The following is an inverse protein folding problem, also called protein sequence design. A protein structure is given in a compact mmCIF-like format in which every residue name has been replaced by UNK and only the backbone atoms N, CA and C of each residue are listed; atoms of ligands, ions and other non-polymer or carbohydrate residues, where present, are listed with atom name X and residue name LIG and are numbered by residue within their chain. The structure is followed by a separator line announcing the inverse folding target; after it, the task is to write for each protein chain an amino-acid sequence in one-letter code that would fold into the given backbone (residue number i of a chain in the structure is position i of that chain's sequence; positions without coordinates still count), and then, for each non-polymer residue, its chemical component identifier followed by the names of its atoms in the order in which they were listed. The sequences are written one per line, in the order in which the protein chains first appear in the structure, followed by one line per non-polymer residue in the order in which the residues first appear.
data_IF_402762996640
#
_entry.id   IF_402762996640
#
_cell.length_a   1.000
_cell.length_b   1.000
_cell.length_c   1.000
_cell.angle_alpha   90.00
_cell.angle_beta   90.00
_cell.angle_gamma   90.00
#
_symmetry.space_group_name_H-M   'P 1'
#
loop_
_entity.id
_entity.type
_entity.pdbx_description
1 polymer ?
#
# COMPACT_ATOMS: atom_id res chain seq x y z
N UNK A 1 12.01 24.03 -9.80
CA UNK A 1 10.43 23.53 -10.83
C UNK A 1 9.08 24.37 -9.80
N UNK A 2 8.51 25.29 -9.94
CA UNK A 2 7.23 25.73 -9.22
C UNK A 2 6.29 25.12 -9.59
N UNK A 3 5.81 23.76 -8.94
CA UNK A 3 4.94 23.05 -9.12
C UNK A 3 3.20 23.80 -9.03
N UNK A 4 2.03 23.39 -9.32
CA UNK A 4 1.09 23.62 -10.05
C UNK A 4 0.08 22.44 -9.67
N UNK A 5 -0.92 22.57 -8.68
CA UNK A 5 -1.78 21.35 -8.54
C UNK A 5 -2.79 21.59 -8.12
N UNK A 6 -3.68 20.72 -8.87
CA UNK A 6 -5.09 21.21 -8.86
C UNK A 6 -5.68 19.53 -8.25
N UNK A 7 -6.34 19.96 -6.36
CA UNK A 7 -7.75 19.17 -5.84
C UNK A 7 -8.75 19.51 -6.16
N UNK A 8 -9.07 18.06 -6.69
CA UNK A 8 -10.53 17.75 -6.80
C UNK A 8 -11.46 16.99 -5.96
N UNK A 9 -11.76 17.20 -4.74
CA UNK A 9 -12.80 16.58 -4.07
C UNK A 9 -13.86 17.44 -2.90
N UNK A 10 -14.81 16.41 -3.40
CA UNK A 10 -16.32 17.34 -2.90
C UNK A 10 -16.34 17.59 -0.89
N UNK A 11 -15.29 16.70 -0.31
CA UNK A 11 -15.16 16.77 1.13
C UNK A 11 -14.20 18.12 1.37
N UNK A 12 -14.28 19.09 2.04
CA UNK A 12 -13.67 20.02 2.52
C UNK A 12 -12.47 19.72 3.45
N UNK A 13 -12.93 18.17 3.96
CA UNK A 13 -11.88 18.36 5.12
C UNK A 13 -10.42 17.03 4.35
N UNK A 14 -10.85 16.55 3.36
CA UNK A 14 -10.44 15.51 2.58
C UNK A 14 -9.49 16.71 1.20
N UNK A 15 -10.35 17.61 1.12
CA UNK A 15 -9.13 18.90 0.39
C UNK A 15 -8.27 19.51 1.34
N UNK A 16 -8.25 19.46 2.58
CA UNK A 16 -7.60 20.19 3.51
C UNK A 16 -5.99 19.18 3.45
N UNK A 17 -6.50 18.05 4.00
CA UNK A 17 -5.79 17.08 4.21
C UNK A 17 -4.81 16.88 2.96
N UNK A 18 -5.49 16.92 1.76
CA UNK A 18 -4.41 16.71 0.37
C UNK A 18 -3.34 17.50 0.16
N UNK A 19 -3.91 18.88 0.47
CA UNK A 19 -3.43 20.33 0.52
C UNK A 19 -2.29 20.10 1.92
N UNK A 20 -1.74 19.27 2.47
CA UNK A 20 -0.89 19.44 3.45
C UNK A 20 -0.12 18.07 3.23
N UNK A 21 -0.78 17.25 2.44
CA UNK A 21 -0.03 16.23 2.08
C UNK A 21 0.93 16.84 0.80
N UNK A 22 0.72 16.97 0.22
CA UNK A 22 1.34 18.16 -1.24
C UNK A 22 2.36 19.31 -0.52
N UNK A 23 2.23 19.98 0.01
CA UNK A 23 2.98 20.57 0.77
C UNK A 23 3.71 20.25 1.30
N UNK A 24 3.75 18.68 2.30
CA UNK A 24 5.08 18.58 2.80
C UNK A 24 5.68 17.33 1.53
N UNK A 25 5.36 16.91 0.76
CA UNK A 25 5.71 16.25 -0.78
C UNK A 25 6.45 16.77 -1.25
N UNK A 26 6.22 18.39 -1.65
CA UNK A 26 7.12 19.17 -2.65
C UNK A 26 7.89 20.17 -2.00
N UNK A 27 8.85 20.39 -2.16
CA UNK A 27 9.76 21.86 -1.57
C UNK A 27 8.98 23.03 -2.25
N UNK A 28 8.21 23.22 -3.26
CA UNK A 28 8.12 23.95 -5.06
C UNK A 28 6.86 24.17 -5.21
N UNK A 29 5.74 23.44 -4.02
CA UNK A 29 4.51 24.19 -4.37
C UNK A 29 4.29 25.69 -4.16
N UNK A 30 4.17 25.66 -5.76
CA UNK A 30 3.80 27.44 -6.67
C UNK A 30 2.23 27.73 -6.13
N UNK A 31 1.42 26.60 -6.38
CA UNK A 31 -0.09 26.84 -6.03
C UNK A 31 -0.76 25.81 -6.30
N UNK A 32 -1.71 25.71 -5.02
CA UNK A 32 -2.86 24.65 -4.66
C UNK A 32 -4.23 25.21 -5.15
N UNK A 33 -5.18 24.82 -6.22
CA UNK A 33 -6.10 25.02 -6.85
C UNK A 33 -7.01 24.17 -6.12
N UNK A 34 -8.00 24.42 -5.44
CA UNK A 34 -9.18 23.19 -4.89
C UNK A 34 -10.67 23.90 -5.32
N UNK A 35 -11.01 22.80 -5.83
CA UNK A 35 -12.48 22.56 -6.32
C UNK A 35 -13.50 21.57 -6.09
N UNK A 36 -14.81 21.92 -5.94
CA UNK A 36 -15.84 20.37 -5.16
C UNK A 36 -16.10 19.74 -5.99
N UNK A 37 -16.14 19.78 -7.41
CA UNK A 37 -16.81 19.03 -8.68
C UNK A 37 -16.17 18.85 -9.60
N UNK A 38 -16.69 18.27 -10.53
CA UNK A 38 -16.01 17.65 -11.57
C UNK A 38 -16.25 19.00 -12.87
N UNK A 39 -17.63 19.70 -12.60
CA UNK A 39 -17.46 20.99 -13.68
C UNK A 39 -16.60 21.81 -13.40
N UNK A 40 -16.33 22.41 -12.36
CA UNK A 40 -15.09 23.13 -11.57
C UNK A 40 -13.85 23.16 -12.09
N UNK A 41 -13.69 21.59 -12.14
CA UNK A 41 -12.63 20.99 -12.41
C UNK A 41 -12.02 21.50 -14.05
N UNK A 42 -12.99 20.85 -14.68
CA UNK A 42 -13.16 21.10 -16.31
C UNK A 42 -12.98 22.81 -16.74
N UNK A 43 -13.16 23.86 -15.84
CA UNK A 43 -13.65 25.23 -16.05
C UNK A 43 -11.91 26.00 -15.48
N UNK A 44 -11.29 24.86 -14.80
CA UNK A 44 -10.30 25.36 -14.11
C UNK A 44 -8.99 25.48 -15.21
N UNK A 45 -9.39 24.04 -15.35
CA UNK A 45 -8.45 23.05 -16.84
C UNK A 45 -8.29 23.99 -18.05
N UNK A 46 -9.38 24.85 -18.49
CA UNK A 46 -9.72 25.15 -19.58
C UNK A 46 -10.34 24.46 -20.48
N UNK A 47 -11.16 23.69 -20.28
CA UNK A 47 -11.52 22.14 -21.35
C UNK A 47 -12.91 22.87 -21.58
N UNK A 48 -13.15 23.07 -23.10
CA UNK A 48 -14.50 23.51 -23.50
C UNK A 48 -14.65 22.56 -24.47
N UNK A 49 -15.81 21.52 -24.18
CA UNK A 49 -16.40 20.46 -25.50
C UNK A 49 -15.44 19.48 -24.94
N UNK A 50 -14.05 19.11 -24.29
CA UNK A 50 -14.04 18.28 -24.39
C UNK A 50 -12.37 18.49 -25.13
N UNK A 51 -12.06 19.42 -25.22
CA UNK A 51 -10.84 20.37 -26.03
C UNK A 51 -10.01 20.84 -24.93
N UNK A 52 -9.07 21.37 -24.69
CA UNK A 52 -8.40 22.41 -24.10
C UNK A 52 -7.90 23.75 -24.80
N UNK A 53 -8.18 24.81 -23.90
CA UNK A 53 -8.33 25.91 -24.65
C UNK A 53 -6.87 26.34 -24.89
N UNK A 54 -6.04 26.85 -26.06
CA UNK A 54 -4.86 26.84 -26.47
C UNK A 54 -4.51 27.50 -25.91
N UNK A 55 -4.89 28.58 -25.57
CA UNK A 55 -4.28 29.89 -24.70
C UNK A 55 -4.19 30.43 -23.77
N UNK A 56 -3.05 30.84 -22.81
CA UNK A 56 -2.63 31.26 -22.00
C UNK A 56 -3.19 30.73 -20.61
N UNK A 57 -2.97 29.60 -20.35
CA UNK A 57 -3.11 28.78 -19.00
C UNK A 57 -1.96 28.37 -18.81
N UNK A 58 -1.12 28.59 -17.99
CA UNK A 58 -0.15 28.01 -16.96
C UNK A 58 -0.95 26.34 -17.39
N UNK A 59 -0.48 25.17 -17.44
CA UNK A 59 -0.76 23.77 -17.20
C UNK A 59 -0.70 23.40 -15.68
N UNK A 60 -1.29 23.41 -15.07
CA UNK A 60 -0.94 21.89 -13.67
C UNK A 60 -0.14 20.99 -14.07
N UNK A 61 0.74 20.63 -12.96
CA UNK A 61 1.69 19.81 -12.84
C UNK A 61 1.16 18.18 -12.31
N UNK A 62 0.26 18.96 -11.22
CA UNK A 62 -0.04 17.19 -10.79
C UNK A 62 -1.73 18.13 -10.93
N UNK A 63 -2.36 16.59 -10.80
CA UNK A 63 -4.21 16.59 -10.71
C UNK A 63 -4.46 15.57 -9.58
N UNK A 64 -4.70 15.64 -8.33
CA UNK A 64 -5.26 15.03 -7.57
C UNK A 64 -6.75 15.09 -7.68
N UNK A 65 -7.80 13.58 -8.00
CA UNK A 65 -9.05 13.34 -8.27
C UNK A 65 -9.71 12.77 -7.17
N UNK A 66 -10.76 12.99 -7.06
CA UNK A 66 -11.42 11.90 -6.05
C UNK A 66 -12.19 11.36 -7.01
N UNK A 67 -12.42 10.11 -6.39
CA UNK A 67 -12.97 9.30 -7.25
C UNK A 67 -14.70 9.43 -7.28
N UNK A 68 -15.32 9.66 -6.44
CA UNK A 68 -16.44 9.93 -6.40
C UNK A 68 -16.56 11.48 -5.72
N UNK A 69 -17.16 11.80 -7.01
CA UNK A 69 -17.76 13.07 -7.06
C UNK A 69 -19.16 13.53 -7.21
N UNK A 70 -19.95 14.43 -6.87
CA UNK A 70 -21.27 14.84 -6.95
C UNK A 70 -21.87 15.05 -8.30
N UNK A 71 -21.18 14.88 -9.19
CA UNK A 71 -21.40 15.54 -10.25
C UNK A 71 -20.70 14.52 -11.41
N UNK A 72 -20.48 13.44 -11.29
CA UNK A 72 -19.61 12.30 -11.48
C UNK A 72 -19.02 11.38 -11.08
N UNK A 73 -17.97 10.64 -11.89
CA UNK A 73 -17.11 9.88 -11.57
C UNK A 73 -15.77 10.35 -12.10
N UNK A 74 -14.64 10.68 -10.76
CA UNK A 74 -13.05 10.85 -10.97
C UNK A 74 -12.54 10.74 -12.36
N UNK A 75 -12.61 9.07 -12.41
CA UNK A 75 -11.96 8.26 -13.77
C UNK A 75 -12.53 8.92 -14.96
N UNK A 76 -13.66 9.34 -14.88
CA UNK A 76 -14.18 10.41 -16.42
C UNK A 76 -13.35 11.20 -16.61
N UNK A 77 -12.92 12.39 -15.69
CA UNK A 77 -11.89 13.41 -15.47
C UNK A 77 -10.40 12.67 -16.33
N UNK A 78 -9.78 12.40 -15.69
CA UNK A 78 -8.62 11.12 -15.88
C UNK A 78 -8.94 11.25 -17.55
N UNK A 79 -9.95 10.23 -18.03
CA UNK A 79 -10.00 9.69 -19.42
C UNK A 79 -9.90 10.74 -19.99
N UNK A 80 -10.43 11.68 -20.13
CA UNK A 80 -11.08 13.43 -20.58
C UNK A 80 -9.12 14.15 -20.90
N UNK A 81 -8.58 13.88 -19.46
CA UNK A 81 -7.29 14.52 -19.67
C UNK A 81 -5.74 13.61 -19.91
N UNK A 82 -6.17 12.66 -21.07
CA UNK A 82 -4.92 11.26 -21.29
C UNK A 82 -4.26 12.16 -22.22
N UNK A 83 -4.61 13.40 -22.69
CA UNK A 83 -3.18 14.13 -23.70
C UNK A 83 -2.83 14.98 -22.91
N UNK A 84 -3.52 16.11 -21.80
CA UNK A 84 -2.82 16.75 -20.63
C UNK A 84 -1.70 16.10 -19.47
N UNK A 85 -0.53 17.14 -20.18
CA UNK A 85 0.74 16.73 -19.56
C UNK A 85 0.90 16.39 -18.05
N UNK A 86 -0.32 16.61 -17.35
CA UNK A 86 -0.10 16.37 -15.88
C UNK A 86 -0.14 15.05 -15.25
N UNK A 87 0.73 14.93 -14.06
CA UNK A 87 0.70 13.91 -13.74
C UNK A 87 -1.07 13.58 -12.46
N UNK A 88 -1.66 12.35 -13.00
CA UNK A 88 -3.06 12.25 -12.71
C UNK A 88 -3.30 11.24 -11.81
N UNK A 89 -3.63 11.09 -10.15
CA UNK A 89 -3.66 10.63 -8.83
C UNK A 89 -4.83 10.74 -9.01
N UNK A 90 -5.81 9.13 -8.70
CA UNK A 90 -6.75 9.22 -8.00
C UNK A 90 -6.77 8.97 -6.73
N UNK A 91 -8.12 9.23 -6.14
CA UNK A 91 -7.84 9.41 -4.23
C UNK A 91 -9.06 8.60 -4.39
N UNK A 92 -8.78 7.06 -3.70
CA UNK A 92 -10.47 6.68 -3.12
C UNK A 92 -10.60 6.25 -1.90
N UNK A 93 -11.80 5.75 -1.34
CA UNK A 93 -12.42 5.53 -0.35
C UNK A 93 -11.46 4.03 -0.02
N UNK A 94 -11.72 3.19 -0.81
CA UNK A 94 -11.61 1.55 -1.12
C UNK A 94 -10.82 1.41 -1.63
N UNK A 95 -10.53 0.30 -1.25
CA UNK A 95 -9.36 -0.54 -2.43
C UNK A 95 -10.02 -2.14 -3.38
N UNK A 96 -10.94 -1.71 -4.21
CA UNK A 96 -11.87 -2.19 -5.04
C UNK A 96 -10.88 -2.45 -6.48
N UNK A 97 -11.07 -3.82 -6.96
CA UNK A 97 -10.63 -3.91 -8.22
C UNK A 97 -11.34 -3.69 -9.13
N UNK A 98 -12.44 -3.53 -9.15
CA UNK A 98 -13.32 -2.99 -10.16
C UNK A 98 -13.19 -1.70 -10.49
N UNK A 99 -12.74 -0.91 -9.71
CA UNK A 99 -12.48 1.01 -9.43
C UNK A 99 -10.93 0.70 -9.74
N UNK A 100 -10.00 0.65 -9.63
CA UNK A 100 -8.65 0.68 -9.60
C UNK A 100 -7.93 0.38 -10.84
N UNK A 101 -8.27 -0.61 -11.54
CA UNK A 101 -8.01 -1.25 -12.58
C UNK A 101 -8.30 -0.08 -14.06
N UNK A 102 -9.68 -0.44 -13.63
CA UNK A 102 -10.29 0.98 -14.81
C UNK A 102 -9.81 2.26 -14.50
N UNK A 103 -9.42 2.79 -13.80
CA UNK A 103 -9.06 3.97 -13.44
C UNK A 103 -7.32 4.55 -14.15
N UNK A 104 -7.01 3.29 -13.44
CA UNK A 104 -4.87 3.06 -14.36
C UNK A 104 -5.20 2.78 -15.72
N UNK A 105 -6.23 1.75 -16.50
CA UNK A 105 -6.41 2.09 -17.41
C UNK A 105 -6.90 2.83 -18.45
N UNK A 106 -7.42 4.23 -17.65
CA UNK A 106 -7.90 5.21 -18.35
C UNK A 106 -6.86 6.34 -18.21
N UNK A 107 -5.40 6.42 -17.89
CA UNK A 107 -4.45 6.75 -17.60
C UNK A 107 -4.39 7.66 -16.12
N UNK A 108 -4.92 7.23 -14.89
CA UNK A 108 -4.20 7.50 -14.05
C UNK A 108 -2.38 6.83 -13.51
N UNK A 109 -2.26 8.02 -13.52
CA UNK A 109 0.04 7.36 -12.82
C UNK A 109 -0.25 7.13 -11.58
N UNK A 110 -1.34 7.34 -10.88
CA UNK A 110 -1.23 6.93 -9.22
C UNK A 110 -2.86 6.80 -9.05
N UNK A 111 -3.16 6.09 -8.15
CA UNK A 111 -4.27 5.56 -6.65
C UNK A 111 -4.02 5.73 -5.72
N UNK A 112 -4.44 6.47 -4.92
CA UNK A 112 -3.93 6.39 -2.98
C UNK A 112 -5.41 6.18 -1.96
N UNK A 113 -5.28 5.47 -1.37
CA UNK A 113 -6.47 5.77 -0.40
C UNK A 113 -6.36 6.50 0.35
N UNK A 114 -7.67 7.20 0.69
CA UNK A 114 -7.72 8.25 1.53
C UNK A 114 -7.44 8.02 3.01
N UNK A 115 -7.80 6.94 3.29
CA UNK A 115 -7.92 6.00 4.86
C UNK A 115 -6.37 6.10 5.06
N UNK A 116 -5.05 5.89 4.03
CA UNK A 116 -3.71 5.27 4.42
C UNK A 116 -3.33 6.56 5.65
N UNK A 117 -2.45 6.52 6.51
CA UNK A 117 -1.29 7.16 7.22
C UNK A 117 -1.34 8.38 6.21
N UNK A 118 -0.89 9.72 7.17
CA UNK A 118 -0.25 11.14 6.56
C UNK A 118 0.79 10.47 5.78
N UNK A 119 1.92 9.85 6.79
CA UNK A 119 3.05 9.76 6.26
C UNK A 119 3.43 9.14 4.78
N UNK A 120 2.66 7.88 5.01
CA UNK A 120 2.35 6.72 3.64
C UNK A 120 1.74 7.59 2.68
N UNK A 121 0.67 8.62 2.65
CA UNK A 121 0.81 9.54 1.28
C UNK A 121 1.64 10.36 1.25
N UNK A 122 2.25 11.10 1.83
CA UNK A 122 3.71 11.71 1.69
C UNK A 122 4.27 10.79 0.78
N UNK A 123 4.83 10.11 1.32
CA UNK A 123 5.73 9.24 0.97
C UNK A 123 5.25 8.88 -0.53
N UNK A 124 4.44 8.12 -0.59
CA UNK A 124 3.77 7.83 -1.91
C UNK A 124 3.69 9.40 -3.13
N UNK A 125 3.34 10.14 -2.57
CA UNK A 125 3.01 11.33 -3.20
C UNK A 125 4.62 12.16 -3.61
N UNK A 126 5.92 11.65 -3.07
CA UNK A 126 6.97 11.89 -3.07
C UNK A 126 7.23 11.53 -4.42
N UNK A 127 7.21 10.23 -4.50
CA UNK A 127 7.41 9.02 -5.64
C UNK A 127 7.14 9.80 -7.01
N UNK A 128 6.40 10.19 -7.09
CA UNK A 128 6.20 11.38 -8.22
C UNK A 128 7.31 12.09 -8.52
N UNK A 129 7.68 12.36 -8.15
CA UNK A 129 9.06 13.77 -8.44
C UNK A 129 10.42 12.56 -9.05
N UNK A 130 10.54 11.35 -8.39
CA UNK A 130 11.30 10.37 -9.10
C UNK A 130 10.78 9.52 -10.51
N UNK A 131 9.66 9.77 -11.09
CA UNK A 131 8.96 9.30 -12.11
C UNK A 131 8.06 7.93 -11.71
N UNK A 132 8.17 7.87 -10.68
CA UNK A 132 7.53 6.65 -10.26
C UNK A 132 6.24 6.99 -9.55
N UNK A 133 5.07 5.80 -9.93
CA UNK A 133 3.36 6.03 -9.80
C UNK A 133 3.41 6.00 -8.06
N UNK A 134 2.74 6.92 -7.56
CA UNK A 134 2.09 6.87 -6.20
C UNK A 134 1.05 6.47 -6.18
N UNK A 135 1.48 4.99 -5.47
CA UNK A 135 0.30 3.83 -5.58
C UNK A 135 0.62 3.83 -3.82
N UNK A 136 -0.98 3.64 -3.15
CA UNK A 136 -0.93 3.01 -1.93
C UNK A 136 -0.66 1.94 -1.90
N UNK A 137 0.02 1.11 -0.80
CA UNK A 137 0.61 0.03 -0.36
C UNK A 137 -0.57 -1.27 -0.80
N UNK A 138 -1.59 -1.23 -0.58
CA UNK A 138 -2.41 -1.95 -0.67
C UNK A 138 -2.51 -2.24 -2.06
N UNK A 139 -3.06 -0.99 -2.86
CA UNK A 139 -3.46 -0.89 -4.70
C UNK A 139 -1.77 -1.50 -4.55
N UNK A 140 -0.51 -1.37 -4.66
CA UNK A 140 0.18 -2.22 -5.42
C UNK A 140 0.22 -3.62 -5.24
N UNK A 141 0.36 -3.96 -3.59
CA UNK A 141 -0.23 -5.25 -3.51
C UNK A 141 -1.51 -5.99 -4.48
N UNK A 142 -2.72 -5.69 -4.39
CA UNK A 142 -3.78 -6.08 -5.53
C UNK A 142 -2.99 -6.11 -7.20
N UNK A 143 -2.61 -4.70 -7.63
CA UNK A 143 -1.81 -5.14 -9.08
C UNK A 143 -0.79 -6.36 -9.00
N UNK A 144 -0.06 -6.48 -8.09
CA UNK A 144 0.88 -7.50 -7.95
C UNK A 144 0.05 -9.08 -8.63
N UNK A 145 -0.51 -9.31 -7.73
CA UNK A 145 -1.89 -10.07 -7.65
C UNK A 145 -2.82 -10.26 -8.95
N UNK A 146 -3.04 -9.02 -9.20
CA UNK A 146 -3.56 -8.73 -10.56
C UNK A 146 -2.92 -9.61 -11.43
N UNK A 147 -2.25 -9.23 -11.65
CA UNK A 147 -0.75 -9.26 -13.15
C UNK A 147 -0.26 -11.03 -12.62
N UNK A 148 -0.26 -11.37 -11.90
CA UNK A 148 0.10 -12.93 -11.47
C UNK A 148 -1.09 -13.92 -12.09
N UNK A 149 -2.46 -13.58 -11.73
CA UNK A 149 -3.31 -14.38 -12.79
C UNK A 149 -3.57 -14.36 -13.55
N UNK A 150 -3.92 -13.07 -13.73
CA UNK A 150 -3.93 -12.37 -15.64
C UNK A 150 -2.85 -13.17 -16.81
N UNK A 151 -1.75 -12.60 -16.17
CA UNK A 151 -0.32 -13.23 -17.19
C UNK A 151 -0.26 -14.38 -16.68
N UNK A 152 -0.31 -15.30 -15.83
CA UNK A 152 -0.24 -16.60 -15.36
C UNK A 152 1.43 -16.83 -15.14
N UNK A 153 1.80 -15.89 -14.61
CA UNK A 153 2.94 -15.89 -13.89
C UNK A 153 2.85 -16.02 -12.76
N UNK A 154 2.78 -17.43 -12.93
CA UNK A 154 3.02 -18.61 -11.50
C UNK A 154 3.90 -17.90 -10.61
N UNK A 155 3.75 -17.93 -9.09
CA UNK A 155 5.46 -17.58 -8.51
C UNK A 155 6.37 -18.99 -8.73
N UNK A 156 7.68 -19.26 -8.81
CA UNK A 156 8.61 -20.20 -9.27
C UNK A 156 8.01 -20.99 -7.75
N UNK A 157 6.88 -21.90 -8.16
CA UNK A 157 6.84 -22.99 -7.21
C UNK A 157 8.32 -23.38 -6.32
N UNK A 158 8.37 -22.86 -5.40
CA UNK A 158 9.60 -22.98 -4.34
C UNK A 158 8.75 -24.02 -3.53
N UNK A 159 8.99 -25.22 -4.35
CA UNK A 159 8.91 -26.79 -4.13
C UNK A 159 8.66 -26.88 -2.37
N UNK A 160 7.32 -26.62 -2.34
CA UNK A 160 6.69 -27.17 -1.19
C UNK A 160 6.81 -29.09 -1.17
N UNK A 161 7.48 -29.46 -0.72
CA UNK A 161 7.72 -30.10 -0.36
C UNK A 161 6.85 -30.84 0.72
N UNK A 162 5.86 -31.58 0.19
CA UNK A 162 4.45 -31.54 1.17
C UNK A 162 3.35 -32.48 0.50
N UNK A 163 3.87 -32.93 -1.16
CA UNK A 163 2.73 -33.89 -1.71
C UNK A 163 3.54 -34.90 -1.88
N UNK A 164 4.30 -35.45 -1.75
CA UNK A 164 4.30 -37.10 -1.89
C UNK A 164 4.89 -38.09 -0.80
N UNK A 165 3.95 -37.45 0.12
CA UNK A 165 4.10 -39.12 1.34
C UNK A 165 2.65 -39.54 1.74
N UNK A 166 1.58 -39.84 0.45
CA UNK A 166 0.71 -40.66 0.52
C UNK A 166 0.43 -41.34 -0.22
N UNK A 167 1.22 -42.84 -0.10
CA UNK A 167 1.32 -43.98 -0.81
C UNK A 167 2.36 -44.78 -0.19
N UNK A 168 2.31 -45.52 0.63
CA UNK A 168 3.22 -46.57 0.81
C UNK A 168 2.50 -46.97 2.40
N UNK A 169 1.42 -47.76 2.05
CA UNK A 169 1.07 -49.20 3.05
C UNK A 169 1.54 -49.31 4.16
N UNK A 170 0.66 -49.31 4.80
CA UNK A 170 0.30 -50.65 6.05
C UNK A 170 1.51 -51.25 6.68
N UNK A 171 2.31 -51.68 7.64
CA UNK A 171 1.84 -52.80 8.41
C UNK A 171 2.89 -52.23 9.85
N UNK A 172 1.93 -53.05 11.56
CA UNK A 172 2.11 -53.41 12.47
C UNK A 172 2.75 -52.47 13.44
N UNK A 173 1.97 -52.09 14.12
CA UNK A 173 1.73 -52.50 15.91
C UNK A 173 2.60 -51.95 16.53
N UNK A 174 1.60 -51.43 17.20
CA UNK A 174 1.90 -51.29 19.32
C UNK A 174 3.25 -50.90 19.65
N UNK A 175 2.81 -50.16 21.09
CA UNK A 175 2.73 -49.53 22.42
C UNK A 175 3.70 -48.42 22.47
N UNK A 176 3.03 -47.63 23.35
CA UNK A 176 3.04 -46.92 24.50
C UNK A 176 3.82 -45.79 25.13
N UNK A 177 2.98 -45.02 25.04
CA UNK A 177 3.57 -43.96 26.64
C UNK A 177 4.17 -42.37 25.69
N UNK A 178 3.31 -41.31 26.88
CA UNK A 178 3.62 -40.61 26.87
C UNK A 178 3.65 -39.38 26.02
N UNK A 179 2.60 -38.53 25.96
CA UNK A 179 2.40 -37.00 25.64
C UNK A 179 3.98 -36.42 26.69
N UNK A 180 5.14 -36.25 25.47
CA UNK A 180 5.69 -34.99 25.65
C UNK A 180 5.59 -33.83 24.54
N UNK A 181 4.38 -32.68 25.02
CA UNK A 181 4.55 -32.05 23.98
C UNK A 181 5.80 -31.34 23.14
N UNK A 182 6.11 -31.81 22.07
CA UNK A 182 7.11 -30.96 21.40
C UNK A 182 6.97 -29.64 20.95
N UNK A 183 7.09 -28.74 22.09
CA UNK A 183 7.15 -27.64 21.79
C UNK A 183 8.27 -26.50 21.29
N UNK A 184 9.63 -27.40 20.13
CA UNK A 184 10.19 -26.76 19.39
C UNK A 184 9.81 -26.81 18.28
N UNK A 185 9.20 -27.03 17.73
CA UNK A 185 8.56 -26.97 16.09
C UNK A 185 8.17 -26.11 16.15
N UNK A 186 7.64 -24.98 16.47
CA UNK A 186 6.70 -23.51 16.85
C UNK A 186 7.79 -22.40 16.06
N UNK A 187 8.99 -22.52 16.83
CA UNK A 187 10.11 -21.84 16.31
C UNK A 187 10.83 -21.68 14.76
N UNK A 188 10.74 -23.01 14.35
CA UNK A 188 11.23 -23.53 13.22
C UNK A 188 10.79 -22.86 12.06
N UNK A 189 9.63 -22.48 12.39
CA UNK A 189 8.56 -21.91 11.34
C UNK A 189 8.69 -20.14 11.23
N UNK A 190 9.63 -19.47 11.92
CA UNK A 190 9.72 -17.41 11.90
C UNK A 190 11.51 -17.89 10.58
N UNK A 191 10.79 -17.31 10.22
CA UNK A 191 12.34 -17.04 8.95
C UNK A 191 13.55 -16.08 10.09
N UNK A 192 14.23 -15.97 9.62
CA UNK A 192 16.12 -15.18 10.14
C UNK A 192 15.38 -13.51 10.68
N UNK A 193 14.56 -13.00 9.69
CA UNK A 193 14.34 -11.78 9.83
C UNK A 193 13.01 -11.53 10.79
N UNK A 194 11.97 -12.48 11.15
CA UNK A 194 10.66 -12.53 12.18
C UNK A 194 11.71 -12.78 13.73
N UNK A 195 12.60 -13.76 13.59
CA UNK A 195 13.27 -14.09 14.56
C UNK A 195 14.20 -12.88 15.14
N UNK A 196 14.71 -11.87 14.27
CA UNK A 196 15.35 -10.63 14.70
C UNK A 196 14.47 -9.67 15.40
N UNK A 197 13.16 -9.50 14.71
CA UNK A 197 12.03 -8.69 15.20
C UNK A 197 11.54 -9.11 16.41
N UNK A 198 11.41 -10.35 16.57
CA UNK A 198 10.54 -11.12 17.65
C UNK A 198 11.82 -10.90 18.92
N UNK A 199 13.28 -11.28 18.71
CA UNK A 199 14.31 -10.76 19.96
C UNK A 199 14.28 -9.37 20.45
N UNK A 200 14.32 -8.51 19.67
CA UNK A 200 14.47 -6.98 19.46
C UNK A 200 12.79 -6.62 20.82
N UNK A 201 11.54 -6.98 19.75
CA UNK A 201 10.12 -7.04 20.71
C UNK A 201 10.24 -7.55 22.23
N UNK A 202 10.63 -8.87 22.41
CA UNK A 202 11.23 -9.11 23.61
C UNK A 202 12.42 -8.02 24.49
N UNK A 203 12.94 -7.43 23.78
CA UNK A 203 13.70 -6.78 24.75
C UNK A 203 13.11 -5.81 25.03
N UNK A 204 11.84 -4.95 24.75
CA UNK A 204 11.26 -4.21 24.99
C UNK A 204 11.17 -3.13 23.42
N UNK A 205 11.75 -3.11 22.77
CA UNK A 205 12.44 -1.83 21.64
C UNK A 205 10.51 -1.80 21.15
N UNK A 206 10.77 -0.42 20.64
CA UNK A 206 9.34 0.18 19.98
C UNK A 206 9.76 -0.47 18.54
N UNK A 207 8.62 -0.14 17.70
CA UNK A 207 8.52 -0.91 16.77
C UNK A 207 9.39 0.72 15.36
N UNK A 208 9.71 1.76 15.83
CA UNK A 208 10.30 3.11 15.65
C UNK A 208 11.88 2.30 15.50
N UNK A 209 12.04 1.97 17.01
CA UNK A 209 13.70 1.46 17.56
C UNK A 209 13.91 0.21 16.54
N UNK A 210 12.96 -0.71 16.63
CA UNK A 210 13.56 -1.75 16.06
C UNK A 210 13.97 -1.86 14.36
N UNK A 211 12.80 -1.04 13.72
CA UNK A 211 12.92 -0.25 12.10
C UNK A 211 14.29 0.51 11.93
N UNK A 212 14.81 1.30 13.02
CA UNK A 212 16.29 1.71 12.85
C UNK A 212 16.96 0.97 13.36
N UNK A 213 17.66 -0.08 13.55
CA UNK A 213 18.71 -1.22 14.25
C UNK A 213 18.90 -1.80 13.06
N UNK A 214 17.17 -2.10 12.51
CA UNK A 214 17.68 -3.60 11.46
C UNK A 214 17.39 -2.52 10.20
N UNK A 215 17.72 -1.30 10.12
CA UNK A 215 17.82 -0.47 8.82
C UNK A 215 16.70 -0.65 7.98
N UNK A 216 15.16 -1.13 8.22
CA UNK A 216 14.30 -0.77 6.91
C UNK A 216 13.15 -0.25 8.12
N UNK A 217 12.16 -0.11 6.99
CA UNK A 217 11.26 0.85 7.53
C UNK A 217 10.02 0.11 8.73
N UNK A 218 9.23 0.90 9.15
CA UNK A 218 8.50 0.50 10.54
C UNK A 218 7.73 -0.43 9.86
N UNK A 219 7.19 -0.09 9.11
CA UNK A 219 5.60 -0.72 8.19
C UNK A 219 6.10 -2.41 7.98
N UNK A 220 7.40 -2.49 7.68
CA UNK A 220 8.13 -3.92 7.39
C UNK A 220 8.02 -4.38 8.24
N UNK A 221 8.56 -4.05 9.84
CA UNK A 221 8.22 -4.50 11.26
C UNK A 221 7.15 -4.61 11.41
N UNK A 222 6.31 -4.19 11.45
CA UNK A 222 4.67 -4.40 11.69
C UNK A 222 4.52 -5.78 10.79
N UNK A 223 4.68 -5.56 9.51
CA UNK A 223 4.12 -6.59 8.66
C UNK A 223 5.25 -8.20 8.97
N UNK A 224 6.08 -8.31 9.66
CA UNK A 224 6.78 -8.48 10.60
C UNK A 224 6.28 -9.56 11.64
N UNK A 225 5.95 -8.26 12.79
CA UNK A 225 4.91 -8.87 13.59
C UNK A 225 3.76 -9.30 13.40
N UNK A 226 2.95 -8.92 12.77
CA UNK A 226 1.78 -10.05 11.79
C UNK A 226 1.96 -11.35 11.69
N UNK A 227 3.27 -11.36 10.50
CA UNK A 227 3.29 -12.81 10.62
C UNK A 227 3.58 -13.76 11.71
N UNK A 228 4.66 -12.95 12.76
CA UNK A 228 5.20 -13.55 13.58
C UNK A 228 3.58 -13.95 14.67
N UNK A 229 2.87 -12.92 14.91
CA UNK A 229 1.39 -13.39 15.51
C UNK A 229 1.16 -14.31 14.72
N UNK A 230 0.86 -14.72 13.89
CA UNK A 230 -0.18 -15.83 12.74
C UNK A 230 0.42 -16.45 12.65
N UNK A 231 1.57 -17.04 12.76
CA UNK A 231 2.82 -18.06 12.95
C UNK A 231 2.95 -18.96 14.53
N UNK A 232 3.10 -18.12 15.45
CA UNK A 232 3.17 -18.33 16.56
C UNK A 232 2.00 -18.67 17.72
N UNK A 233 0.43 -18.12 16.61
CA UNK A 233 -0.21 -18.42 17.25
C UNK A 233 -0.70 -17.21 18.64
N UNK A 234 -0.07 -16.24 18.40
CA UNK A 234 -0.36 -15.31 19.65
C UNK A 234 -1.33 -13.96 19.47
N UNK A 235 -2.14 -13.66 20.25
CA UNK A 235 -2.44 -12.11 19.93
C UNK A 235 -2.15 -11.03 20.62
N UNK A 236 -1.04 -10.87 21.15
CA UNK A 236 -0.36 -9.26 22.12
C UNK A 236 1.17 -9.81 22.03
N UNK A 237 1.79 -8.49 22.12
CA UNK A 237 3.34 -8.42 22.02
C UNK A 237 3.65 -9.18 23.28
N UNK A 238 3.16 -9.23 24.59
CA UNK A 238 3.21 -9.57 25.57
C UNK A 238 3.55 -11.23 25.61
N UNK A 239 2.78 -12.06 24.73
CA UNK A 239 2.71 -13.04 24.61
C UNK A 239 3.96 -13.84 24.19
N UNK A 240 3.91 -12.46 22.67
CA UNK A 240 5.17 -13.17 22.03
C UNK A 240 6.50 -13.03 22.36
N UNK A 241 6.31 -12.45 23.56
CA UNK A 241 7.89 -11.95 24.53
C UNK A 241 7.62 -13.35 25.24
N UNK A 242 6.75 -13.51 25.94
CA UNK A 242 7.03 -14.94 26.63
C UNK A 242 7.66 -15.83 25.69
N UNK A 243 6.72 -16.23 24.84
CA UNK A 243 7.32 -17.32 23.84
C UNK A 243 8.87 -17.40 23.37
N UNK A 244 9.62 -15.48 23.31
CA UNK A 244 10.62 -15.81 22.79
C UNK A 244 11.43 -16.10 23.85
N UNK A 245 11.44 -15.99 25.24
CA UNK A 245 11.93 -16.19 26.43
C UNK A 245 11.92 -17.54 26.31
N UNK A 246 10.54 -18.61 26.37
CA UNK A 246 10.77 -20.02 26.46
C UNK A 246 11.35 -20.51 24.85
N UNK A 247 11.55 -19.77 24.41
CA UNK A 247 12.49 -20.59 22.86
C UNK A 247 14.38 -20.09 23.10
N UNK A 248 13.42 -19.45 23.88
CA UNK A 248 16.10 -19.39 24.41
C UNK A 248 16.24 -17.68 23.49
N UNK A 249 15.30 -17.17 22.95
CA UNK A 249 16.38 -16.03 22.21
C UNK A 249 15.99 -14.68 22.64
N UNK A 250 16.34 -14.66 24.26
CA UNK A 250 16.63 -13.69 25.39
C UNK A 250 17.53 -14.21 26.54
#
# INVERSE_FOLDING_TARGET
MTLKVLIVDDNPADRQRWGQVVRESFDGVHAIHEVSDLQSARRQLGTVDGQFARAGHTPFDLILVDQNLPDGNGTDLVSELAAYPATKVIAGSHADDAVIFPALQQGADGYLLKDDHFEVLVHEMRNISAGQPALSPAISKRLVSFLRTHLGITPPIVDTIEASASMRTATHASAGASAAMDDTLDCERLTPRETEVLTYMSKGFTIKEIAHLMCIRWFTVNDHIKSIYKKLNVSSRAEAAVLATKYGLV
#
